data_IF_262406595300
#
_entry.id   IF_262406595300
#
_cell.length_a   1.000
_cell.length_b   1.000
_cell.length_c   1.000
_cell.angle_alpha   90.00
_cell.angle_beta   90.00
_cell.angle_gamma   90.00
#
_symmetry.space_group_name_H-M   'P 1'
#
loop_
_entity.id
_entity.type
_entity.pdbx_description
1 polymer ?
#
# COMPACT_ATOMS: atom_id res chain seq x y z
N UNK A 1 0.30 1.40 26.66
CA UNK A 1 0.50 1.96 25.45
C UNK A 1 0.01 2.04 24.09
N UNK A 2 -0.62 3.05 23.71
CA UNK A 2 -1.56 3.56 23.08
C UNK A 2 -1.94 2.70 21.67
N UNK A 3 -3.40 1.46 21.31
CA UNK A 3 -3.24 1.00 19.83
C UNK A 3 -2.68 1.59 18.51
N UNK A 4 -2.94 2.88 18.72
CA UNK A 4 -2.85 4.34 17.75
C UNK A 4 -1.48 3.78 17.19
N UNK A 5 -0.44 4.17 17.72
CA UNK A 5 0.98 3.92 17.90
C UNK A 5 1.31 2.87 16.93
N UNK A 6 0.64 1.47 17.05
CA UNK A 6 0.76 0.14 16.73
C UNK A 6 -0.05 -0.10 15.35
N UNK A 7 -1.26 1.17 15.25
CA UNK A 7 -1.52 1.56 13.66
C UNK A 7 -0.43 1.86 12.55
N UNK A 8 0.16 3.12 13.34
CA UNK A 8 0.95 3.88 12.15
C UNK A 8 2.12 2.92 12.27
N UNK A 9 2.47 2.33 12.88
CA UNK A 9 3.38 1.26 12.40
C UNK A 9 3.33 0.38 11.67
N UNK A 10 2.29 -0.70 11.51
CA UNK A 10 1.64 -1.33 10.92
C UNK A 10 1.27 -0.76 9.10
N UNK A 11 0.84 0.59 9.37
CA UNK A 11 0.53 1.25 8.14
C UNK A 11 1.78 1.75 7.17
N UNK A 12 3.06 1.82 8.28
CA UNK A 12 4.37 2.28 7.71
C UNK A 12 4.96 0.82 6.90
N UNK A 13 5.17 0.31 7.59
CA UNK A 13 5.26 -1.55 7.14
C UNK A 13 4.71 -1.56 5.88
N UNK A 14 3.67 -1.59 5.88
CA UNK A 14 2.64 -1.92 4.48
C UNK A 14 3.18 -0.78 3.47
N UNK A 15 2.86 0.50 3.83
CA UNK A 15 3.43 1.52 2.59
C UNK A 15 5.16 0.94 2.30
N UNK A 16 6.06 0.72 3.14
CA UNK A 16 7.37 0.37 2.97
C UNK A 16 7.39 -0.57 2.43
N UNK A 17 6.51 -1.75 2.45
CA UNK A 17 6.34 -3.05 1.36
C UNK A 17 5.93 -2.78 -0.14
N UNK A 18 4.84 -1.92 -0.23
CA UNK A 18 4.04 -1.18 -1.48
C UNK A 18 5.31 -0.56 -2.49
N UNK A 19 6.23 0.04 -1.64
CA UNK A 19 7.54 0.26 -2.26
C UNK A 19 8.41 -0.16 -2.57
N UNK A 20 8.90 -1.46 -1.91
CA UNK A 20 9.27 -2.70 -2.19
C UNK A 20 9.09 -3.52 -3.53
N UNK A 21 8.06 -3.36 -3.84
CA UNK A 21 7.66 -4.24 -5.08
C UNK A 21 7.15 -3.24 -6.00
N UNK A 22 6.77 -1.88 -5.64
CA UNK A 22 7.09 -0.95 -6.86
C UNK A 22 8.26 -0.75 -7.73
N UNK A 23 9.47 -1.04 -7.20
CA UNK A 23 10.58 -0.79 -7.20
C UNK A 23 11.19 -1.26 -8.66
N UNK A 24 11.03 -3.12 -8.09
CA UNK A 24 11.35 -3.92 -9.23
C UNK A 24 10.71 -3.90 -10.35
N UNK A 25 9.02 -3.92 -10.02
CA UNK A 25 8.25 -3.72 -11.32
C UNK A 25 8.36 -2.40 -12.51
N UNK A 26 9.03 -1.09 -11.73
CA UNK A 26 9.40 -0.18 -12.30
C UNK A 26 10.10 -0.51 -13.52
N UNK A 27 11.40 -1.10 -12.68
CA UNK A 27 12.42 -1.30 -13.43
C UNK A 27 12.18 -2.22 -14.90
N UNK A 28 11.33 -3.46 -14.37
CA UNK A 28 10.70 -4.16 -15.19
C UNK A 28 9.67 -4.16 -16.73
N UNK A 29 9.19 -3.13 -16.75
CA UNK A 29 7.80 -3.13 -16.88
C UNK A 29 7.90 -2.59 -18.35
N UNK A 30 8.85 -2.69 -19.03
CA UNK A 30 9.29 -2.78 -20.23
C UNK A 30 9.34 -4.16 -20.87
N UNK A 31 9.63 -4.95 -20.10
CA UNK A 31 9.89 -6.34 -20.49
C UNK A 31 8.67 -7.22 -20.11
N UNK A 32 7.59 -6.84 -18.69
CA UNK A 32 6.50 -7.49 -18.76
C UNK A 32 5.16 -6.69 -19.49
N UNK A 33 5.45 -5.50 -20.20
CA UNK A 33 4.54 -5.57 -21.21
C UNK A 33 2.81 -4.48 -19.89
N UNK A 34 2.19 -4.95 -21.18
CA UNK A 34 0.57 -4.42 -20.55
C UNK A 34 0.19 -4.98 -19.93
N UNK A 35 0.56 -6.58 -19.64
CA UNK A 35 -0.06 -7.62 -18.64
C UNK A 35 0.49 -7.10 -17.35
N UNK A 36 1.68 -6.68 -17.30
CA UNK A 36 2.46 -6.58 -15.90
C UNK A 36 2.15 -4.75 -15.65
N UNK A 37 1.37 -4.53 -16.79
CA UNK A 37 0.82 -3.10 -15.90
C UNK A 37 -0.57 -3.04 -15.41
N UNK A 38 -1.55 -3.86 -15.48
CA UNK A 38 -3.07 -4.16 -15.54
C UNK A 38 -2.16 -4.74 -13.78
N UNK A 39 -1.51 -5.73 -13.48
CA UNK A 39 -1.51 -6.64 -12.66
C UNK A 39 -0.62 -5.38 -11.18
N UNK A 40 -0.09 -4.34 -11.24
CA UNK A 40 0.40 -3.75 -10.16
C UNK A 40 -0.61 -3.04 -10.31
N UNK A 41 -1.37 -2.16 -11.33
CA UNK A 41 -2.55 -1.46 -11.35
C UNK A 41 -3.62 -2.15 -10.18
N UNK A 42 -3.83 -3.31 -10.26
CA UNK A 42 -4.64 -4.22 -9.42
C UNK A 42 -4.47 -4.12 -7.53
N UNK A 43 -2.99 -4.37 -7.60
CA UNK A 43 -1.92 -4.49 -7.11
C UNK A 43 -2.36 -3.01 -5.82
N UNK A 44 -2.03 -2.18 -6.37
CA UNK A 44 -1.92 -0.80 -5.77
C UNK A 44 -3.74 -0.53 -5.74
N UNK A 45 -4.49 -0.68 -5.99
CA UNK A 45 -6.11 -0.52 -5.89
C UNK A 45 -6.28 -1.65 -4.37
N UNK A 46 -6.30 -2.76 -4.34
CA UNK A 46 -6.22 -3.22 -3.22
C UNK A 46 -5.90 -2.86 -1.81
N UNK A 47 -4.90 -2.41 -2.40
CA UNK A 47 -3.79 -1.35 -1.31
C UNK A 47 -4.55 -0.26 -0.87
N UNK A 48 -5.09 0.97 -1.92
CA UNK A 48 -5.47 2.13 -1.53
C UNK A 48 -6.93 1.54 -0.64
N UNK A 49 -7.59 0.76 -1.48
CA UNK A 49 -9.21 0.30 -0.88
C UNK A 49 -8.50 -0.12 0.55
N UNK A 50 -7.75 -1.24 1.05
CA UNK A 50 -7.28 -1.05 2.43
C UNK A 50 -7.10 -0.27 3.25
N UNK A 51 -5.92 0.63 2.59
CA UNK A 51 -5.93 2.23 3.59
C UNK A 51 -7.00 3.17 3.71
N UNK A 52 -7.97 3.29 2.69
CA UNK A 52 -8.67 3.72 3.11
C UNK A 52 -10.09 3.51 3.95
N UNK A 53 -10.13 1.95 4.24
CA UNK A 53 -10.78 1.25 4.85
C UNK A 53 -10.33 1.85 6.53
N UNK A 54 -9.27 1.02 6.71
CA UNK A 54 -8.49 1.98 7.80
C UNK A 54 -8.40 3.51 7.99
N UNK A 55 -8.71 4.27 7.42
CA UNK A 55 -8.74 5.92 7.28
C UNK A 55 -10.19 5.54 8.32
N UNK A 56 -11.23 5.63 7.56
CA UNK A 56 -12.38 5.55 7.44
C UNK A 56 -13.13 4.51 8.89
N UNK A 57 -11.54 3.63 9.48
CA UNK A 57 -12.45 3.68 10.89
C UNK A 57 -11.89 4.16 11.97
N UNK A 58 -11.39 5.54 11.73
CA UNK A 58 -10.92 6.33 12.35
C UNK A 58 -9.75 6.20 13.16
N UNK A 59 -8.26 5.30 11.98
CA UNK A 59 -7.28 4.69 13.36
C UNK A 59 -6.39 5.70 12.68
N UNK A 60 -6.69 6.91 11.90
CA UNK A 60 -5.83 7.88 12.27
C UNK A 60 -6.42 9.49 12.83
N UNK A 61 -7.56 9.56 13.39
CA UNK A 61 -8.25 10.74 13.71
C UNK A 61 -7.32 10.94 15.08
N UNK A 62 -6.50 12.21 15.33
CA UNK A 62 -6.23 12.82 16.79
C UNK A 62 -7.67 14.03 17.17
N UNK A 63 -8.22 13.46 18.05
CA UNK A 63 -8.66 13.62 19.34
C UNK A 63 -7.91 13.61 20.30
#
# INVERSE_FOLDING_TARGET
FDVRYYLVAILFILFDLEIAFLFPWAVVIQEIGLAGFWAMMFFLFVLVVGFVYEWMKGALEWD
#
